data_IF_026580566582
#
_entry.id   IF_026580566582
#
_cell.length_a   1.000
_cell.length_b   1.000
_cell.length_c   1.000
_cell.angle_alpha   90.00
_cell.angle_beta   90.00
_cell.angle_gamma   90.00
#
_symmetry.space_group_name_H-M   'P 1'
#
loop_
_entity.id
_entity.type
_entity.pdbx_description
1 polymer ?
#
# COMPACT_ATOMS: atom_id res chain seq x y z
N UNK A 1 -16.06 21.51 57.30
CA UNK A 1 -14.60 21.35 57.02
C UNK A 1 -14.12 19.82 56.67
N UNK A 2 -14.44 18.87 57.56
CA UNK A 2 -14.54 17.29 57.10
C UNK A 2 -14.86 17.00 55.28
N UNK A 3 -15.88 17.46 55.16
CA UNK A 3 -16.46 16.89 53.62
C UNK A 3 -16.14 17.88 52.68
N UNK A 4 -14.92 19.28 52.93
CA UNK A 4 -14.61 19.96 51.58
C UNK A 4 -12.78 19.51 51.53
N UNK A 5 -12.48 18.63 52.82
CA UNK A 5 -11.25 17.89 52.79
C UNK A 5 -11.35 16.73 51.91
N UNK A 6 -12.74 15.91 52.00
CA UNK A 6 -13.01 14.77 51.54
C UNK A 6 -12.90 14.77 50.11
N UNK A 7 -13.83 16.02 49.25
CA UNK A 7 -14.15 16.45 47.96
C UNK A 7 -12.88 17.12 47.05
N UNK A 8 -11.54 17.63 48.04
CA UNK A 8 -10.45 18.43 46.96
C UNK A 8 -9.64 16.45 47.25
N UNK A 9 -9.85 15.89 47.67
CA UNK A 9 -8.63 14.48 47.97
C UNK A 9 -9.40 13.46 46.49
N UNK A 10 -10.74 13.73 46.39
CA UNK A 10 -11.59 12.70 45.48
C UNK A 10 -11.05 13.30 43.57
N UNK A 11 -11.07 14.64 43.74
CA UNK A 11 -10.79 15.81 42.63
C UNK A 11 -9.57 15.67 42.20
N UNK A 12 -8.26 15.12 43.23
CA UNK A 12 -6.91 15.26 43.19
C UNK A 12 -6.62 13.80 42.86
N UNK A 13 -7.61 12.58 43.49
CA UNK A 13 -7.46 11.61 42.87
C UNK A 13 -8.14 11.12 41.43
N UNK A 14 -9.05 11.91 40.81
CA UNK A 14 -9.67 11.83 39.29
C UNK A 14 -8.84 12.20 38.64
N UNK A 15 -8.47 13.47 38.77
CA UNK A 15 -7.62 14.33 37.88
C UNK A 15 -5.78 13.21 37.73
N UNK A 16 -5.55 13.01 39.05
CA UNK A 16 -4.16 11.98 38.36
C UNK A 16 -4.63 10.44 37.39
N UNK A 17 -6.10 10.08 38.18
CA UNK A 17 -5.96 8.60 37.08
C UNK A 17 -6.16 9.51 35.94
N UNK A 18 -7.06 10.35 35.54
CA UNK A 18 -7.08 11.05 34.18
C UNK A 18 -5.58 11.15 33.25
N UNK A 19 -4.84 11.95 33.79
CA UNK A 19 -3.30 12.31 33.58
C UNK A 19 -2.39 10.66 33.25
N UNK A 20 -2.80 9.63 33.96
CA UNK A 20 -2.31 8.41 33.46
C UNK A 20 -3.27 7.52 32.30
N UNK A 21 -4.22 7.80 32.31
CA UNK A 21 -5.21 7.41 31.06
C UNK A 21 -4.65 8.18 29.68
N UNK A 22 -4.72 9.44 29.88
CA UNK A 22 -4.37 9.95 28.95
C UNK A 22 -2.40 9.99 28.22
N UNK A 23 -2.06 9.39 29.15
CA UNK A 23 -0.16 8.82 29.11
C UNK A 23 -0.61 7.78 28.35
N UNK A 24 -1.32 6.80 28.94
CA UNK A 24 -1.20 5.61 28.46
C UNK A 24 -1.87 5.25 26.64
N UNK A 25 -3.10 5.80 26.62
CA UNK A 25 -3.80 6.27 25.11
C UNK A 25 -2.54 6.96 24.28
N UNK A 26 -1.75 8.01 24.67
CA UNK A 26 -0.43 8.54 24.26
C UNK A 26 0.18 7.26 23.56
N UNK A 27 0.66 6.25 24.55
CA UNK A 27 1.86 5.18 24.20
C UNK A 27 1.07 4.33 23.72
N UNK A 28 -0.24 3.70 23.36
CA UNK A 28 -0.86 3.24 22.62
C UNK A 28 -0.76 3.43 21.23
N UNK A 29 -0.67 5.07 21.12
CA UNK A 29 -1.16 5.70 19.51
C UNK A 29 0.39 5.18 19.28
N UNK A 30 1.17 6.05 20.16
CA UNK A 30 2.67 5.57 20.00
C UNK A 30 3.09 3.83 19.41
N UNK A 31 2.73 2.84 20.13
CA UNK A 31 3.02 2.02 19.27
C UNK A 31 2.46 1.41 18.29
N UNK A 32 0.88 1.74 17.89
CA UNK A 32 0.47 1.89 16.48
C UNK A 32 1.21 2.44 15.18
N UNK A 33 1.58 3.76 15.95
CA UNK A 33 2.31 3.95 14.80
C UNK A 33 4.23 3.63 14.73
N UNK A 34 4.42 3.04 15.45
CA UNK A 34 5.95 2.56 15.31
C UNK A 34 5.63 0.73 14.43
N UNK A 35 4.05 0.36 14.62
CA UNK A 35 4.32 -1.16 13.67
C UNK A 35 3.61 -0.63 12.58
N UNK A 36 3.21 0.55 11.91
CA UNK A 36 2.90 0.49 10.82
C UNK A 36 3.90 1.31 9.89
N UNK A 37 5.09 1.72 10.60
CA UNK A 37 6.47 2.15 10.24
C UNK A 37 7.77 0.76 10.03
N UNK A 38 7.19 -0.28 10.93
CA UNK A 38 8.20 -1.56 10.53
C UNK A 38 7.95 -2.25 9.46
N UNK A 39 6.60 -2.10 9.07
CA UNK A 39 6.46 -3.06 7.79
C UNK A 39 6.65 -2.64 6.46
N UNK A 40 7.14 -1.26 6.18
CA UNK A 40 7.31 -0.79 4.84
C UNK A 40 8.94 -0.84 4.57
N UNK A 41 10.24 -1.21 5.32
CA UNK A 41 11.02 -1.25 5.09
C UNK A 41 12.18 -2.75 4.20
N UNK A 42 11.22 -3.32 4.17
CA UNK A 42 11.38 -4.86 2.96
C UNK A 42 10.50 -4.99 2.01
N UNK A 43 10.51 -3.46 1.29
CA UNK A 43 9.83 -3.77 0.13
C UNK A 43 10.46 -2.77 -0.92
N UNK A 44 10.59 -3.23 -2.50
CA UNK A 44 11.40 -2.73 -3.37
C UNK A 44 10.82 -1.50 -4.34
N UNK A 45 10.45 -0.34 -4.70
CA UNK A 45 10.31 0.12 -5.28
C UNK A 45 9.78 -0.01 -6.70
N UNK A 46 8.57 0.21 -7.27
CA UNK A 46 8.92 -0.34 -8.91
C UNK A 46 7.91 0.84 -9.75
N UNK A 47 8.37 0.70 -10.95
CA UNK A 47 7.70 1.73 -11.93
C UNK A 47 7.31 0.91 -13.04
N UNK A 48 6.08 1.63 -13.40
CA UNK A 48 5.43 0.97 -14.93
C UNK A 48 4.47 2.44 -15.70
N UNK A 49 4.64 2.12 -17.00
CA UNK A 49 4.10 3.14 -17.58
C UNK A 49 3.42 2.57 -18.35
N UNK A 50 1.38 2.92 -18.29
CA UNK A 50 0.62 2.65 -18.67
C UNK A 50 -0.17 3.85 -19.86
N UNK A 51 -0.62 3.19 -21.17
CA UNK A 51 -1.94 4.54 -21.78
C UNK A 51 -2.98 4.24 -21.26
N UNK A 52 -3.46 3.68 -20.80
CA UNK A 52 -4.62 3.67 -20.12
C UNK A 52 -4.85 2.58 -18.80
N UNK A 53 -5.43 3.17 -18.00
CA UNK A 53 -5.58 2.88 -16.37
C UNK A 53 -6.65 2.18 -15.54
N UNK A 54 -7.81 2.48 -16.55
CA UNK A 54 -9.26 2.24 -15.75
C UNK A 54 -9.19 1.75 -14.87
N UNK A 55 -9.91 2.51 -13.32
CA UNK A 55 -10.28 1.99 -11.79
C UNK A 55 -9.08 1.57 -11.63
N UNK A 56 -7.83 2.23 -11.89
CA UNK A 56 -6.55 2.07 -10.93
C UNK A 56 -6.36 3.17 -10.20
N UNK A 57 -6.33 3.09 -8.84
CA UNK A 57 -6.16 4.26 -7.69
C UNK A 57 -4.83 4.07 -7.08
N UNK A 58 -4.59 4.85 -6.19
CA UNK A 58 -3.57 4.87 -4.87
C UNK A 58 -4.39 3.49 -4.13
N UNK A 59 -3.54 2.79 -3.39
CA UNK A 59 -3.56 1.48 -2.44
C UNK A 59 -3.91 0.24 -3.82
N UNK A 60 -4.08 0.21 -5.00
CA UNK A 60 -4.60 -0.57 -5.54
C UNK A 60 -3.34 -2.00 -5.17
N UNK A 61 -3.93 -3.41 -5.42
CA UNK A 61 -3.13 -4.00 -4.66
C UNK A 61 -2.20 -4.37 -6.78
N UNK A 62 -1.18 -5.17 -6.10
CA UNK A 62 0.05 -5.74 -6.72
C UNK A 62 -0.25 -7.36 -6.30
N UNK A 63 -0.38 -7.96 -7.69
CA UNK A 63 -0.35 -9.44 -7.46
C UNK A 63 0.50 -10.03 -7.71
N UNK A 64 0.81 -11.57 -8.00
CA UNK A 64 1.31 -12.55 -8.58
C UNK A 64 0.47 -13.91 -8.03
N UNK A 65 -0.31 -14.24 -9.66
CA UNK A 65 -1.20 -15.55 -9.21
C UNK A 65 -2.22 -15.12 -8.18
N UNK A 66 -2.76 -14.48 -8.00
CA UNK A 66 -3.95 -13.82 -7.37
C UNK A 66 -3.27 -13.43 -5.27
N UNK A 67 -1.90 -13.73 -5.21
CA UNK A 67 -1.30 -13.43 -3.65
C UNK A 67 -0.70 -11.84 -3.92
N UNK A 68 -1.40 -10.96 -3.02
CA UNK A 68 -0.95 -9.95 -2.89
C UNK A 68 0.56 -9.62 -2.46
N UNK A 69 1.43 -9.09 -3.00
CA UNK A 69 2.70 -9.03 -2.78
C UNK A 69 3.14 -7.27 -3.06
N UNK A 70 2.20 -6.46 -2.90
CA UNK A 70 2.83 -5.04 -2.86
C UNK A 70 1.17 -4.25 -3.16
N UNK A 71 1.50 -3.07 -3.72
CA UNK A 71 0.70 -2.12 -3.87
C UNK A 71 0.97 -0.95 -4.58
N UNK A 72 0.23 -0.01 -5.23
CA UNK A 72 0.27 1.46 -5.96
C UNK A 72 0.71 2.11 -4.82
N UNK A 73 1.15 3.20 -4.46
CA UNK A 73 1.84 4.09 -4.06
C UNK A 73 1.21 5.58 -4.51
N UNK A 74 1.79 5.89 -5.90
CA UNK A 74 1.46 6.81 -6.58
C UNK A 74 0.94 6.91 -7.82
N UNK A 75 0.55 7.60 -8.75
CA UNK A 75 -0.32 7.83 -9.96
C UNK A 75 0.17 8.83 -10.26
N UNK A 76 0.84 9.04 -11.59
CA UNK A 76 1.68 10.53 -12.34
C UNK A 76 1.22 10.41 -13.54
N UNK A 77 0.44 11.85 -13.93
CA UNK A 77 0.30 11.78 -15.72
C UNK A 77 1.04 12.52 -16.18
N UNK A 78 1.80 12.33 -17.29
CA UNK A 78 2.70 13.29 -17.99
C UNK A 78 1.91 13.26 -19.53
N UNK A 79 1.37 14.24 -20.22
CA UNK A 79 1.40 13.95 -21.65
C UNK A 79 0.55 12.70 -21.52
N UNK A 80 0.98 11.69 -22.74
CA UNK A 80 -0.37 11.05 -23.01
C UNK A 80 0.35 9.34 -22.18
N UNK A 81 1.14 10.15 -21.21
CA UNK A 81 1.50 8.60 -20.23
C UNK A 81 1.34 8.49 -18.72
N UNK A 82 0.90 7.35 -18.29
CA UNK A 82 0.72 7.27 -16.81
C UNK A 82 1.69 6.49 -16.38
N UNK A 83 2.53 6.85 -15.23
CA UNK A 83 3.35 6.64 -15.03
C UNK A 83 2.59 5.68 -13.34
N UNK A 84 3.06 4.49 -12.66
CA UNK A 84 2.39 4.21 -11.41
C UNK A 84 3.90 3.60 -10.92
N UNK A 85 4.08 4.40 -9.55
CA UNK A 85 5.09 4.38 -8.58
C UNK A 85 4.14 3.17 -7.75
N UNK A 86 5.25 1.98 -6.94
CA UNK A 86 4.56 1.29 -6.11
C UNK A 86 5.42 0.39 -5.33
N UNK A 87 4.89 -0.05 -4.54
CA UNK A 87 5.75 -1.52 -3.79
C UNK A 87 5.38 -2.29 -3.86
N UNK A 88 6.58 -3.25 -3.92
CA UNK A 88 6.17 -4.95 -4.03
C UNK A 88 7.33 -5.55 -2.70
N UNK A 89 6.97 -6.56 -1.93
CA UNK A 89 7.57 -7.15 -0.58
C UNK A 89 8.72 -7.71 -1.71
N UNK A 90 9.88 -7.26 -0.93
CA UNK A 90 11.69 -7.89 -1.37
C UNK A 90 11.67 -9.37 -1.46
N UNK A 91 10.94 -10.28 -0.85
CA UNK A 91 10.82 -11.45 -0.76
C UNK A 91 10.06 -12.31 -2.01
N UNK A 92 9.80 -11.98 -2.95
CA UNK A 92 9.31 -12.21 -4.17
C UNK A 92 10.46 -11.87 -5.10
N UNK A 93 10.43 -13.28 -5.67
CA UNK A 93 11.89 -13.06 -7.25
C UNK A 93 10.93 -12.70 -8.37
N UNK A 94 11.03 -11.78 -8.53
CA UNK A 94 10.29 -11.60 -10.05
C UNK A 94 11.54 -10.93 -11.12
N UNK A 95 11.40 -12.07 -12.27
CA UNK A 95 11.44 -12.00 -13.45
C UNK A 95 11.98 -10.79 -14.11
N UNK A 96 13.23 -9.98 -14.70
CA UNK A 96 13.09 -8.71 -14.79
C UNK A 96 12.68 -8.71 -16.93
N UNK A 97 11.94 -9.69 -17.32
CA UNK A 97 11.06 -9.96 -18.13
C UNK A 97 9.35 -10.32 -18.18
N UNK A 98 9.14 -9.67 -16.79
CA UNK A 98 7.55 -9.76 -16.41
C UNK A 98 6.88 -9.25 -16.99
N UNK A 99 5.41 -9.74 -16.93
CA UNK A 99 4.77 -8.27 -17.51
C UNK A 99 3.68 -7.64 -16.08
N UNK A 100 3.37 -6.24 -16.18
CA UNK A 100 2.79 -6.15 -15.32
C UNK A 100 1.54 -5.44 -16.28
N UNK A 101 0.08 -6.41 -15.83
CA UNK A 101 -0.76 -5.86 -16.16
C UNK A 101 -2.18 -5.81 -15.40
N UNK A 102 -3.29 -4.80 -16.02
CA UNK A 102 -4.36 -4.52 -15.32
C UNK A 102 -5.65 -5.75 -15.23
N UNK A 103 -5.44 -6.19 -14.49
CA UNK A 103 -6.63 -7.35 -14.19
C UNK A 103 -8.45 -6.82 -13.28
N UNK A 104 -9.69 -7.46 -13.98
CA UNK A 104 -10.17 -7.46 -13.19
C UNK A 104 -10.63 -8.20 -12.16
N UNK A 105 -10.83 -8.28 -10.77
CA UNK A 105 -11.53 -9.68 -9.80
C UNK A 105 -13.07 -9.59 -10.61
N UNK A 106 -13.24 -10.74 -11.26
CA UNK A 106 -14.73 -10.77 -11.90
C UNK A 106 -15.06 -9.31 -12.80
N UNK A 107 -16.16 -9.17 -12.98
CA UNK A 107 -16.77 -8.83 -14.27
C UNK A 107 -17.04 -7.11 -13.46
N UNK A 108 -17.72 -7.02 -12.20
CA UNK A 108 -17.83 -5.75 -11.31
C UNK A 108 -16.39 -6.04 -10.12
N UNK A 109 -15.53 -6.93 -10.44
CA UNK A 109 -14.23 -6.63 -8.61
C UNK A 109 -13.97 -5.30 -8.92
N UNK A 110 -13.11 -5.50 -8.14
CA UNK A 110 -11.52 -4.10 -7.92
C UNK A 110 -10.52 -4.41 -8.86
N UNK A 111 -10.27 -3.14 -9.46
CA UNK A 111 -9.15 -3.70 -10.03
C UNK A 111 -7.66 -3.81 -9.23
N UNK A 112 -6.82 -4.86 -9.94
CA UNK A 112 -5.49 -4.87 -9.41
C UNK A 112 -4.19 -4.83 -10.48
N UNK A 113 -3.23 -4.63 -9.97
CA UNK A 113 -2.12 -5.00 -10.73
C UNK A 113 -1.92 -6.41 -10.74
N UNK A 114 -1.46 -7.03 -11.76
CA UNK A 114 -1.16 -8.92 -11.75
C UNK A 114 0.01 -8.98 -12.87
N UNK A 115 1.10 -9.03 -11.97
CA UNK A 115 2.37 -9.42 -12.70
C UNK A 115 2.23 -10.94 -13.31
N UNK A 116 2.75 -10.52 -14.30
CA UNK A 116 2.60 -12.45 -15.24
C UNK A 116 4.04 -12.67 -15.25
N UNK A 117 4.77 -13.42 -14.60
CA UNK A 117 6.47 -13.60 -14.20
C UNK A 117 6.77 -14.28 -16.06
N UNK A 118 7.74 -13.72 -16.06
CA UNK A 118 8.38 -13.87 -17.21
C UNK A 118 9.38 -15.40 -16.99
N UNK A 119 10.75 -15.48 -17.82
CA UNK A 119 10.95 -16.36 -17.91
C UNK A 119 12.81 -15.91 -17.60
N UNK A 120 12.68 -14.52 -17.60
CA UNK A 120 14.86 -14.32 -18.02
C UNK A 120 15.33 -14.53 -16.40
N UNK A 121 16.08 -13.46 -16.49
CA UNK A 121 16.86 -13.49 -14.97
C UNK A 121 16.25 -12.99 -13.98
N UNK A 122 16.21 -12.88 -12.75
CA UNK A 122 15.43 -12.23 -11.95
C UNK A 122 16.06 -11.20 -11.25
N UNK A 123 15.02 -10.10 -11.21
CA UNK A 123 15.92 -8.81 -10.83
C UNK A 123 16.73 -8.75 -9.89
N UNK A 124 17.53 -8.09 -9.64
CA UNK A 124 18.90 -7.29 -9.13
C UNK A 124 18.27 -6.61 -7.89
N UNK A 125 17.95 -7.44 -7.04
CA UNK A 125 17.71 -6.73 -5.56
C UNK A 125 18.25 -5.49 -4.98
N UNK A 126 19.61 -5.36 -5.36
CA UNK A 126 20.92 -4.48 -5.24
C UNK A 126 20.40 -2.87 -5.68
N UNK A 127 19.66 -3.06 -6.84
CA UNK A 127 18.92 -1.94 -7.67
C UNK A 127 17.69 -1.52 -6.78
N UNK A 128 18.21 -0.10 -6.59
CA UNK A 128 17.06 0.43 -6.01
C UNK A 128 15.42 0.62 -6.52
N UNK A 129 15.53 0.18 -7.75
CA UNK A 129 13.84 0.32 -7.95
C UNK A 129 14.02 -1.10 -9.24
N UNK A 130 12.48 -1.65 -9.53
CA UNK A 130 11.86 -2.57 -10.25
C UNK A 130 11.27 -1.56 -11.38
N UNK A 131 11.76 -2.05 -12.84
CA UNK A 131 11.21 -0.74 -13.86
C UNK A 131 10.47 -2.24 -14.60
N UNK A 132 9.37 -1.75 -14.90
CA UNK A 132 8.13 -2.92 -15.76
C UNK A 132 8.19 -2.41 -17.20
N UNK A 133 9.19 -2.90 -18.08
CA UNK A 133 9.33 -2.72 -19.18
C UNK A 133 7.97 -3.01 -20.28
N UNK A 134 7.25 -4.00 -19.42
CA UNK A 134 6.52 -4.58 -20.62
C UNK A 134 5.09 -4.58 -19.61
N UNK A 135 4.12 -3.44 -19.67
CA UNK A 135 2.65 -3.33 -19.66
C UNK A 135 1.74 -3.59 -20.42
N UNK A 136 0.18 -4.12 -19.79
CA UNK A 136 -0.59 -4.21 -20.44
C UNK A 136 -1.72 -3.65 -19.80
N UNK A 137 -2.29 -2.79 -20.86
CA UNK A 137 -3.51 -1.50 -20.54
C UNK A 137 -4.69 -2.43 -20.21
N UNK A 138 -5.84 -1.83 -19.45
CA UNK A 138 -6.82 -1.94 -18.75
C UNK A 138 -7.71 -2.07 -20.11
N UNK A 139 -8.30 -2.99 -19.98
CA UNK A 139 -9.48 -3.43 -21.51
C UNK A 139 -10.94 -3.10 -20.60
N UNK A 140 -11.29 -2.13 -21.00
CA UNK A 140 -13.14 -1.95 -20.86
C UNK A 140 -14.15 -2.45 -21.60
N UNK A 141 -15.20 -2.78 -20.86
CA UNK A 141 -15.94 -4.18 -21.60
C UNK A 141 -16.65 -3.08 -22.68
N UNK A 142 -16.74 -1.56 -22.71
CA UNK A 142 -17.33 -1.46 -23.62
C UNK A 142 -16.57 -1.02 -25.00
N UNK A 143 -14.88 -1.34 -24.86
CA UNK A 143 -14.42 -1.54 -25.68
C UNK A 143 -14.59 -2.58 -27.30
N UNK A 144 -15.54 -3.62 -27.17
CA UNK A 144 -16.04 -4.72 -27.45
C UNK A 144 -17.44 -4.89 -28.13
N UNK A 145 -17.78 -3.52 -27.90
CA UNK A 145 -18.94 -3.58 -27.43
C UNK A 145 -19.93 -2.19 -28.46
N UNK A 146 -18.87 -2.02 -29.41
CA UNK A 146 -18.71 -1.00 -30.26
C UNK A 146 -18.10 -1.77 -31.66
#
# INVERSE_FOLDING_TARGET
>A
MATEIIKEINLYNSKYHLKIGILFFLFLISILFLYKNINDNDSVPFVASFKYIEGVNDDTEVQIAGIKIGYVNKITISKDVITINGLIDRVYNIPDDSILKIKSDGIFGKKALSIEPGFGEYFDKSKNQYVFNHTQDSYSVDMFLR
#
